data_IF_692019178590
#
_entry.id   IF_692019178590
#
_cell.length_a   1.000
_cell.length_b   1.000
_cell.length_c   1.000
_cell.angle_alpha   90.00
_cell.angle_beta   90.00
_cell.angle_gamma   90.00
#
_symmetry.space_group_name_H-M   'P 1'
#
loop_
_entity.id
_entity.type
_entity.pdbx_description
1 polymer ?
#
# COMPACT_ATOMS: atom_id res chain seq x y z
N UNK A 1 22.14 8.06 42.11
CA UNK A 1 21.52 8.22 43.54
C UNK A 1 21.78 9.35 44.42
N UNK A 2 20.54 10.07 44.65
CA UNK A 2 20.34 11.23 45.25
C UNK A 2 21.43 10.97 46.59
N UNK A 3 22.39 11.98 46.74
CA UNK A 3 23.23 11.15 48.17
C UNK A 3 22.78 12.02 49.18
N UNK A 4 22.40 11.66 50.70
CA UNK A 4 21.48 12.27 51.95
C UNK A 4 22.56 12.59 52.65
N UNK A 5 22.51 13.58 52.87
CA UNK A 5 23.79 14.25 54.09
C UNK A 5 23.50 14.39 55.52
N UNK A 6 22.40 13.79 55.81
CA UNK A 6 21.68 13.98 57.02
C UNK A 6 20.58 13.19 57.59
N UNK A 7 20.10 12.52 58.71
CA UNK A 7 19.67 11.58 58.81
C UNK A 7 18.30 11.77 58.93
N UNK A 8 17.65 11.64 58.29
CA UNK A 8 16.22 11.87 57.87
C UNK A 8 14.97 11.23 57.13
N UNK A 9 13.80 12.09 56.92
CA UNK A 9 12.73 10.75 55.92
C UNK A 9 12.62 12.09 54.91
N UNK A 10 13.18 11.00 53.74
CA UNK A 10 13.42 11.86 52.56
C UNK A 10 12.06 11.16 51.70
N UNK A 11 11.00 11.73 51.19
CA UNK A 11 10.48 11.75 50.19
C UNK A 11 10.67 12.00 48.46
N UNK A 12 10.90 10.29 48.09
CA UNK A 12 11.42 10.12 46.93
C UNK A 12 10.09 10.20 45.79
N UNK A 13 9.54 11.08 45.04
CA UNK A 13 8.41 11.00 44.13
C UNK A 13 9.24 9.99 43.00
N UNK A 14 9.22 8.69 43.16
CA UNK A 14 8.80 7.69 42.07
C UNK A 14 7.99 8.26 40.92
N UNK A 15 8.09 8.76 40.29
CA UNK A 15 7.09 8.50 39.26
C UNK A 15 6.61 7.68 38.55
N UNK A 16 6.33 6.68 38.64
CA UNK A 16 5.80 5.59 38.41
C UNK A 16 4.77 5.80 37.58
N UNK A 17 4.53 6.60 36.34
CA UNK A 17 4.23 6.50 34.97
C UNK A 17 4.01 5.54 34.16
N UNK A 18 2.95 4.63 34.12
CA UNK A 18 2.38 3.52 33.06
C UNK A 18 2.68 4.29 32.45
N UNK A 19 3.75 3.87 31.35
CA UNK A 19 4.27 4.47 29.72
C UNK A 19 2.35 3.27 29.46
N UNK A 20 1.56 4.34 29.06
CA UNK A 20 0.59 3.91 28.04
C UNK A 20 1.29 3.19 26.99
N UNK A 21 1.04 2.44 26.68
CA UNK A 21 1.49 1.32 25.41
C UNK A 21 0.46 2.02 24.45
N UNK A 22 1.27 2.95 23.72
CA UNK A 22 0.21 3.84 22.69
C UNK A 22 0.45 2.75 21.79
N UNK A 23 -1.23 2.10 21.55
CA UNK A 23 -1.69 1.78 20.59
C UNK A 23 -0.73 2.41 19.08
N UNK A 24 -0.37 0.96 18.51
CA UNK A 24 0.31 1.35 17.56
C UNK A 24 -1.08 1.47 16.85
N UNK A 25 -1.16 2.95 15.82
CA UNK A 25 -1.80 3.02 15.00
C UNK A 25 -1.89 2.03 13.67
N UNK A 26 -3.07 1.06 13.67
CA UNK A 26 -3.33 0.23 12.89
C UNK A 26 -4.25 0.42 11.60
N UNK A 27 -5.06 1.85 11.57
CA UNK A 27 -5.16 2.16 10.58
C UNK A 27 -4.48 2.46 9.08
N UNK A 28 -3.44 2.15 8.77
CA UNK A 28 -2.09 1.89 7.83
C UNK A 28 -2.41 0.63 7.33
N UNK A 29 -3.26 0.23 6.25
CA UNK A 29 -2.69 -0.82 5.38
C UNK A 29 -2.42 -1.27 4.35
N UNK A 30 -1.61 -2.11 3.75
CA UNK A 30 -1.40 -2.01 2.05
C UNK A 30 -1.76 -3.56 1.73
N UNK A 31 -2.51 -3.23 0.28
CA UNK A 31 -2.74 -4.56 -0.43
C UNK A 31 -2.05 -4.39 -1.72
N UNK A 32 -1.85 -6.15 -1.77
CA UNK A 32 -1.08 -6.11 -2.98
C UNK A 32 -1.39 -7.13 -3.81
N UNK A 33 -1.59 -6.76 -5.38
CA UNK A 33 -2.34 -7.51 -6.03
C UNK A 33 -2.29 -6.90 -7.74
N UNK A 34 -3.18 -7.33 -8.66
CA UNK A 34 -3.58 -7.35 -10.10
C UNK A 34 -4.40 -5.42 -9.73
N UNK A 35 -4.43 -5.20 -10.65
CA UNK A 35 -5.17 -4.21 -11.27
C UNK A 35 -5.29 -3.31 -12.01
N UNK A 36 -6.42 -2.87 -13.20
CA UNK A 36 -6.54 -2.92 -14.58
C UNK A 36 -5.77 -1.83 -15.03
N UNK A 37 -5.10 -0.91 -14.29
CA UNK A 37 -3.97 0.39 -15.17
C UNK A 37 -3.53 0.74 -13.67
N UNK A 38 -2.35 1.85 -13.58
CA UNK A 38 -1.81 2.28 -12.56
C UNK A 38 -0.48 1.99 -12.76
N UNK A 39 0.68 2.69 -11.63
CA UNK A 39 2.15 1.98 -10.95
C UNK A 39 2.13 0.78 -10.74
N UNK A 40 3.43 0.18 -11.48
CA UNK A 40 3.68 -1.11 -10.81
C UNK A 40 4.81 -0.51 -9.84
N UNK A 41 4.54 -0.89 -8.78
CA UNK A 41 5.23 -1.03 -7.09
C UNK A 41 6.84 -1.68 -7.73
N UNK A 42 7.80 -0.83 -7.33
CA UNK A 42 9.40 -1.85 -7.79
C UNK A 42 10.17 -1.37 -6.67
N UNK A 43 11.02 -2.33 -6.40
CA UNK A 43 11.86 -2.10 -5.49
C UNK A 43 13.48 -2.04 -6.11
N UNK A 44 13.18 -2.62 -7.26
CA UNK A 44 14.60 -2.14 -8.19
C UNK A 44 14.51 -1.62 -9.08
N UNK A 45 15.73 -0.75 -9.59
CA UNK A 45 16.01 0.25 -10.41
C UNK A 45 15.69 -1.28 -11.95
N UNK A 46 14.72 -0.24 -12.57
CA UNK A 46 14.78 -1.39 -13.91
C UNK A 46 15.90 -1.25 -15.04
N UNK A 47 16.22 -2.41 -15.72
CA UNK A 47 17.18 -2.29 -16.64
C UNK A 47 17.57 -0.69 -17.11
N UNK A 48 16.16 -0.09 -17.54
CA UNK A 48 16.19 1.18 -18.71
C UNK A 48 16.57 2.50 -17.80
N UNK A 49 17.04 2.16 -16.44
CA UNK A 49 17.55 3.24 -15.86
C UNK A 49 16.11 3.89 -14.69
N UNK A 50 14.91 3.26 -15.01
CA UNK A 50 14.18 4.07 -14.01
C UNK A 50 13.88 3.84 -12.62
N UNK A 51 13.60 4.98 -11.57
CA UNK A 51 14.14 4.45 -10.49
C UNK A 51 12.78 3.56 -10.02
N UNK A 52 13.11 2.99 -8.18
CA UNK A 52 12.10 2.56 -7.64
C UNK A 52 10.83 2.97 -7.97
N UNK A 53 9.70 2.50 -7.98
CA UNK A 53 8.69 2.92 -7.24
C UNK A 53 8.34 2.47 -6.36
N UNK A 54 7.65 3.33 -5.17
CA UNK A 54 7.20 3.11 -3.74
C UNK A 54 5.65 2.57 -4.00
N UNK A 55 5.03 1.71 -3.12
CA UNK A 55 3.61 1.58 -3.21
C UNK A 55 2.73 2.79 -3.28
N UNK A 56 1.87 2.79 -4.01
CA UNK A 56 0.82 4.13 -3.41
C UNK A 56 0.37 4.19 -2.41
N UNK A 57 0.46 5.42 -2.09
CA UNK A 57 -0.97 5.78 -1.14
C UNK A 57 -1.91 6.56 -1.44
N UNK A 58 -3.06 5.49 -0.87
CA UNK A 58 -4.62 6.15 -1.05
C UNK A 58 -4.96 6.65 0.15
N UNK A 59 -5.81 7.36 -0.21
CA UNK A 59 -6.51 8.41 1.15
C UNK A 59 -8.01 8.08 0.84
N UNK A 60 -8.64 7.54 0.04
CA UNK A 60 -9.92 7.26 -0.96
C UNK A 60 -10.47 6.54 -1.65
N UNK A 61 -11.68 5.80 -2.04
CA UNK A 61 -12.30 4.80 -2.96
C UNK A 61 -11.86 5.55 -4.66
N UNK A 62 -12.64 7.19 -4.57
CA UNK A 62 -12.05 7.38 -6.03
C UNK A 62 -10.54 7.99 -5.93
N UNK A 63 -9.45 8.16 -5.39
CA UNK A 63 -8.45 7.93 -6.00
C UNK A 63 -7.58 6.77 -6.27
N UNK A 64 -8.01 5.59 -5.70
CA UNK A 64 -8.00 4.28 -6.35
C UNK A 64 -8.61 4.35 -7.51
N UNK A 65 -9.60 4.21 -7.99
CA UNK A 65 -10.68 4.59 -9.27
C UNK A 65 -9.78 5.31 -10.02
N UNK A 66 -9.07 6.28 -10.16
CA UNK A 66 -8.35 7.41 -10.72
C UNK A 66 -6.76 6.61 -11.19
N UNK A 67 -6.72 6.05 -10.05
CA UNK A 67 -4.77 5.08 -10.11
C UNK A 67 -4.88 4.19 -11.11
N UNK A 68 -6.10 3.36 -10.35
CA UNK A 68 -5.54 1.71 -10.54
C UNK A 68 -7.04 1.52 -11.16
N UNK A 69 -7.94 2.13 -11.58
CA UNK A 69 -9.14 1.56 -12.08
C UNK A 69 -10.13 1.03 -11.72
N UNK A 70 -11.56 1.55 -11.62
CA UNK A 70 -12.85 0.74 -11.35
C UNK A 70 -13.03 -0.78 -10.74
N UNK A 71 -13.67 -0.96 -10.56
CA UNK A 71 -14.24 -1.98 -9.89
C UNK A 71 -14.59 -3.61 -11.25
N UNK A 72 -14.78 -3.27 -12.07
CA UNK A 72 -14.61 -3.56 -13.72
C UNK A 72 -13.62 -5.27 -13.14
N UNK A 73 -14.06 -6.04 -14.33
CA UNK A 73 -13.32 -7.56 -14.08
C UNK A 73 -11.64 -7.26 -15.07
N UNK A 74 -11.06 -8.12 -14.69
CA UNK A 74 -9.93 -8.07 -15.25
C UNK A 74 -9.68 -8.68 -15.96
N UNK A 75 -8.86 -8.43 -17.15
CA UNK A 75 -8.45 -9.97 -18.45
C UNK A 75 -7.19 -10.69 -18.16
N UNK A 76 -7.37 -11.71 -18.03
CA UNK A 76 -6.30 -12.47 -18.13
C UNK A 76 -5.87 -13.50 -19.19
N UNK A 77 -5.51 -13.19 -20.16
CA UNK A 77 -4.97 -13.81 -21.38
C UNK A 77 -6.60 -14.75 -22.43
N UNK A 78 -7.44 -13.55 -22.01
CA UNK A 78 -8.84 -13.48 -22.97
C UNK A 78 -9.92 -14.04 -22.00
N UNK A 79 -9.32 -14.29 -20.70
CA UNK A 79 -10.25 -14.66 -19.21
C UNK A 79 -11.00 -13.35 -18.63
N UNK A 80 -11.60 -13.80 -18.43
CA UNK A 80 -12.41 -12.33 -17.10
C UNK A 80 -12.27 -12.96 -15.75
N UNK A 81 -12.07 -11.95 -14.58
CA UNK A 81 -11.18 -12.73 -13.49
C UNK A 81 -11.85 -11.47 -12.51
N UNK A 82 -12.60 -11.90 -11.60
CA UNK A 82 -13.16 -10.53 -10.94
C UNK A 82 -11.85 -9.73 -10.29
N UNK A 83 -11.93 -8.40 -10.42
CA UNK A 83 -11.03 -7.68 -9.56
C UNK A 83 -11.17 -7.40 -7.96
N UNK A 84 -10.52 -8.68 -7.28
CA UNK A 84 -10.56 -8.44 -5.70
C UNK A 84 -10.25 -7.73 -5.66
N UNK A 85 -9.18 -7.18 -5.48
CA UNK A 85 -8.26 -6.01 -5.22
C UNK A 85 -8.96 -4.55 -4.88
N UNK A 86 -10.36 -4.37 -6.15
CA UNK A 86 -10.75 -3.01 -6.29
C UNK A 86 -11.76 -3.50 -5.17
N UNK A 87 -12.55 -4.55 -5.08
CA UNK A 87 -13.67 -5.04 -4.05
C UNK A 87 -13.17 -4.77 -2.75
N UNK A 88 -11.89 -4.96 -2.25
CA UNK A 88 -11.06 -5.18 -0.84
C UNK A 88 -10.79 -3.29 -0.37
N UNK A 89 -10.89 -3.07 -1.18
CA UNK A 89 -9.88 -1.28 -1.31
C UNK A 89 -11.49 -0.62 -0.53
N UNK A 90 -12.65 -1.09 -1.86
CA UNK A 90 -13.72 -0.48 -1.33
C UNK A 90 -14.20 -0.58 -0.14
N UNK A 91 -14.39 -1.91 0.20
CA UNK A 91 -15.05 -2.44 1.45
C UNK A 91 -14.03 -1.97 2.29
N UNK A 92 -12.73 -1.44 2.39
CA UNK A 92 -11.69 -1.29 3.27
C UNK A 92 -11.93 0.23 3.83
N UNK A 93 -12.17 1.12 2.89
CA UNK A 93 -12.65 2.37 2.86
C UNK A 93 -14.08 2.40 3.39
N UNK A 94 -15.06 1.46 3.02
CA UNK A 94 -16.42 1.34 3.43
C UNK A 94 -16.73 1.19 5.40
N UNK A 95 -15.48 1.10 5.57
CA UNK A 95 -15.43 0.16 7.27
C UNK A 95 -14.58 1.12 8.12
N UNK A 96 -14.25 2.13 7.04
CA UNK A 96 -14.01 3.19 7.82
C UNK A 96 -12.24 3.30 8.28
N UNK A 97 -11.61 2.52 7.52
CA UNK A 97 -9.98 2.81 6.68
C UNK A 97 -9.64 4.20 6.62
N UNK A 98 -9.17 4.80 6.45
CA UNK A 98 -8.33 6.14 6.51
C UNK A 98 -7.52 6.42 5.40
N UNK A 99 -6.52 5.02 5.55
CA UNK A 99 -4.95 4.74 4.96
C UNK A 99 -4.67 3.80 4.18
N UNK A 100 -4.47 3.53 2.94
CA UNK A 100 -4.01 2.44 2.17
C UNK A 100 -2.78 2.38 1.31
N UNK A 101 -2.04 1.71 1.53
CA UNK A 101 -0.81 1.40 0.51
C UNK A 101 -1.46 0.79 -0.53
N UNK A 102 -1.12 0.84 -1.85
CA UNK A 102 -1.48 -0.09 -2.64
C UNK A 102 -0.18 -0.42 -3.74
N UNK A 103 0.33 -1.94 -3.83
CA UNK A 103 1.13 -2.45 -4.88
C UNK A 103 0.88 -3.16 -5.98
N UNK A 104 0.79 -2.77 -6.95
CA UNK A 104 0.38 -3.44 -7.93
C UNK A 104 0.92 -4.55 -8.54
N UNK A 105 0.68 -5.33 -8.62
CA UNK A 105 1.40 -6.46 -9.50
C UNK A 105 1.22 -6.87 -11.01
N UNK A 106 2.36 -6.82 -11.66
CA UNK A 106 1.92 -7.05 -13.26
C UNK A 106 2.99 -8.04 -13.47
N UNK A 107 2.42 -8.73 -15.15
CA UNK A 107 3.58 -9.33 -15.64
C UNK A 107 4.65 -8.89 -16.19
N UNK A 108 5.75 -9.42 -16.02
CA UNK A 108 6.82 -8.89 -16.78
C UNK A 108 6.98 -7.91 -18.04
N UNK A 109 5.98 -8.35 -18.67
CA UNK A 109 6.22 -7.08 -20.06
C UNK A 109 5.39 -6.19 -19.81
N UNK A 110 4.72 -5.44 -18.33
CA UNK A 110 4.18 -3.84 -17.94
C UNK A 110 5.36 -3.72 -17.29
N UNK A 111 6.38 -3.46 -17.12
CA UNK A 111 6.94 -2.09 -16.64
C UNK A 111 7.03 -1.19 -17.58
N UNK A 112 7.04 -1.07 -18.46
CA UNK A 112 6.50 -0.01 -19.51
C UNK A 112 4.84 0.76 -19.22
N UNK A 113 4.54 0.16 -19.05
CA UNK A 113 2.59 0.77 -18.22
C UNK A 113 2.70 1.88 -17.62
N UNK A 114 3.89 2.23 -16.64
CA UNK A 114 3.76 3.37 -15.99
C UNK A 114 3.27 4.41 -17.26
N UNK A 115 3.80 4.53 -18.09
CA UNK A 115 3.20 5.99 -19.13
C UNK A 115 2.03 5.54 -20.04
N UNK A 116 1.01 4.23 -20.21
CA UNK A 116 0.24 4.51 -20.68
C UNK A 116 -0.74 3.47 -19.54
N UNK A 117 -2.10 4.00 -19.72
CA UNK A 117 -3.39 3.59 -19.08
C UNK A 117 -3.66 1.88 -19.16
N UNK A 118 -2.34 1.10 -19.60
CA UNK A 118 -2.40 -0.14 -19.93
C UNK A 118 -3.53 -1.32 -18.96
N UNK A 119 -4.60 -1.47 -19.98
CA UNK A 119 -5.14 -2.57 -19.38
C UNK A 119 -4.21 -3.72 -19.12
N UNK A 120 -3.90 -4.87 -17.91
CA UNK A 120 -4.00 -6.19 -17.96
C UNK A 120 -4.12 -6.70 -19.30
N UNK A 121 -4.01 -6.79 -20.58
CA UNK A 121 -4.76 -7.58 -21.02
C UNK A 121 -3.41 -8.54 -21.69
N UNK A 122 -3.92 -9.83 -21.65
CA UNK A 122 -3.03 -10.97 -22.13
C UNK A 122 -1.62 -11.23 -21.28
N UNK A 123 -1.81 -12.02 -20.37
CA UNK A 123 -0.68 -12.14 -20.12
C UNK A 123 0.71 -13.34 -21.23
N UNK A 124 -0.32 -14.03 -21.89
CA UNK A 124 0.68 -14.60 -23.23
C UNK A 124 1.13 -13.76 -24.02
N UNK A 125 0.40 -12.38 -23.99
CA UNK A 125 1.41 -11.39 -25.48
C UNK A 125 2.14 -10.74 -25.31
N UNK A 126 3.42 -11.50 -24.83
CA UNK A 126 4.59 -10.48 -24.98
C UNK A 126 5.20 -9.46 -25.53
N UNK A 127 4.18 -9.36 -26.98
CA UNK A 127 4.69 -8.32 -27.87
C UNK A 127 3.38 -7.06 -27.86
N UNK A 128 2.27 -7.10 -26.90
CA UNK A 128 1.84 -5.55 -26.85
C UNK A 128 2.64 -4.68 -25.72
N UNK A 129 3.25 -3.73 -26.13
CA UNK A 129 3.85 -2.88 -25.65
C UNK A 129 2.90 -2.01 -25.70
N UNK A 130 1.93 -1.61 -25.20
CA UNK A 130 0.61 -0.27 -24.48
C UNK A 130 1.40 0.67 -24.25
#
# INVERSE_FOLDING_TARGET
MPEYLAPGVYVEETSFRAKSIEGVGTSTTAFVGPTRKGPVASTRRSADGTPPAPPELLTSFGDFVRTFGGLDDLRFGGSRATNFLAHAVLNFFNEGGSRLYVARVANGGAAAAGAVAGELDNPGDANRVF
#
